data_IF_253809742096
#
_entry.id   IF_253809742096
#
_cell.length_a   1.000
_cell.length_b   1.000
_cell.length_c   1.000
_cell.angle_alpha   90.00
_cell.angle_beta   90.00
_cell.angle_gamma   90.00
#
_symmetry.space_group_name_H-M   'P 1'
#
loop_
_entity.id
_entity.type
_entity.pdbx_description
1 polymer ?
#
# COMPACT_ATOMS: atom_id res chain seq x y z
N UNK A 1 10.92 9.08 -12.59
CA UNK A 1 11.00 8.85 -10.94
C UNK A 1 10.93 7.37 -10.47
N UNK A 2 10.98 6.96 -9.12
CA UNK A 2 10.91 5.95 -8.84
C UNK A 2 10.18 6.29 -7.42
N UNK A 3 9.27 5.77 -6.64
CA UNK A 3 8.32 5.59 -5.58
C UNK A 3 8.15 4.65 -5.50
N UNK A 4 7.91 3.95 -4.39
CA UNK A 4 6.65 2.57 -3.37
C UNK A 4 5.62 3.00 -3.39
N UNK A 5 4.76 1.78 -4.12
CA UNK A 5 3.60 1.74 -4.09
C UNK A 5 3.32 1.15 -2.60
N UNK A 6 2.19 2.36 -2.84
CA UNK A 6 1.47 2.36 -1.09
C UNK A 6 0.08 2.16 -1.49
N UNK A 7 -0.38 2.36 -1.66
CA UNK A 7 -1.83 2.69 -2.11
C UNK A 7 -2.41 2.03 -3.41
N UNK A 8 -3.12 1.34 -3.20
CA UNK A 8 -4.41 0.99 -4.47
C UNK A 8 -6.03 1.26 -4.08
N UNK A 9 -6.43 1.82 -5.39
CA UNK A 9 -7.70 1.84 -5.27
C UNK A 9 -8.68 1.51 -6.11
N UNK A 10 -9.75 1.05 -6.21
CA UNK A 10 -10.39 0.58 -7.01
C UNK A 10 -11.50 2.03 -7.63
N UNK A 11 -12.33 1.67 -8.89
CA UNK A 11 -12.69 2.94 -9.48
C UNK A 11 -13.77 3.53 -8.58
N UNK A 12 -14.24 4.66 -8.06
CA UNK A 12 -15.06 4.87 -6.92
C UNK A 12 -16.63 5.72 -7.94
N UNK A 13 -17.59 5.07 -7.89
CA UNK A 13 -18.57 5.60 -8.12
C UNK A 13 -18.70 6.97 -7.61
N UNK A 14 -19.50 7.95 -8.44
CA UNK A 14 -20.26 8.77 -7.73
C UNK A 14 -21.24 9.72 -8.58
N UNK A 15 -22.44 10.15 -8.33
CA UNK A 15 -23.54 10.51 -9.10
C UNK A 15 -23.61 11.18 -10.59
N UNK A 16 -22.50 11.85 -10.67
CA UNK A 16 -22.07 12.05 -12.25
C UNK A 16 -21.36 11.78 -12.65
N UNK A 17 -20.33 10.81 -11.84
CA UNK A 17 -19.11 10.56 -13.09
C UNK A 17 -18.67 9.43 -12.34
N UNK A 18 -17.71 8.74 -12.27
CA UNK A 18 -16.67 7.34 -11.63
C UNK A 18 -15.30 7.80 -11.76
N UNK A 19 -14.86 7.71 -10.92
CA UNK A 19 -13.20 8.15 -10.26
C UNK A 19 -12.63 6.72 -11.05
N UNK A 20 -11.56 6.80 -11.89
CA UNK A 20 -10.75 5.75 -12.25
C UNK A 20 -10.16 4.89 -10.96
N UNK A 21 -9.90 3.67 -11.69
CA UNK A 21 -9.03 3.59 -10.33
C UNK A 21 -7.37 4.25 -10.67
N UNK A 22 -6.76 3.60 -9.26
CA UNK A 22 -5.89 4.60 -9.19
C UNK A 22 -4.63 3.94 -8.20
N UNK A 23 -3.66 4.55 -8.25
CA UNK A 23 -2.73 4.14 -7.23
C UNK A 23 -1.88 4.97 -6.89
N UNK A 24 -1.08 5.10 -5.41
CA UNK A 24 -0.16 6.34 -4.82
C UNK A 24 0.90 5.77 -4.78
N UNK A 25 2.18 6.30 -5.29
CA UNK A 25 3.66 6.65 -4.96
C UNK A 25 4.00 6.85 -3.59
N UNK A 26 4.52 6.72 -2.95
CA UNK A 26 5.59 7.28 -1.98
C UNK A 26 6.94 7.70 -2.85
N UNK A 27 7.09 8.61 -3.09
CA UNK A 27 8.17 8.58 -3.89
C UNK A 27 9.68 9.79 -3.33
N UNK A 28 9.80 10.37 -1.89
CA UNK A 28 10.31 10.07 -0.71
C UNK A 28 10.00 10.67 0.33
N UNK A 29 10.95 11.25 1.28
CA UNK A 29 10.87 12.31 2.65
C UNK A 29 11.59 12.80 2.39
N UNK A 30 10.86 14.69 2.69
CA UNK A 30 12.23 15.81 2.70
C UNK A 30 12.18 15.20 4.56
N UNK A 31 13.51 15.38 4.76
CA UNK A 31 13.60 15.38 6.58
C UNK A 31 15.33 16.45 6.98
N UNK A 32 14.88 17.19 7.98
CA UNK A 32 16.22 17.59 8.85
C UNK A 32 16.24 17.09 9.92
N UNK A 33 17.41 16.95 10.53
CA UNK A 33 17.88 16.44 11.80
C UNK A 33 16.57 15.07 12.33
N UNK A 34 16.63 14.21 11.53
CA UNK A 34 15.95 13.02 11.49
C UNK A 34 14.21 13.15 11.75
N UNK A 35 13.52 14.67 11.76
CA UNK A 35 12.27 14.85 11.58
C UNK A 35 11.77 14.88 10.07
N UNK A 36 11.02 14.13 9.90
CA UNK A 36 9.81 14.10 8.38
C UNK A 36 9.41 15.56 8.55
N UNK A 37 9.89 16.00 7.61
CA UNK A 37 8.95 17.29 7.26
C UNK A 37 7.77 17.49 6.17
N UNK A 38 8.17 16.74 5.16
CA UNK A 38 7.16 16.14 4.13
C UNK A 38 7.58 14.99 3.42
N UNK A 39 6.07 14.26 3.19
CA UNK A 39 5.89 12.98 2.85
C UNK A 39 5.46 13.54 1.09
N UNK A 40 6.22 12.82 0.08
CA UNK A 40 5.85 13.57 -1.49
C UNK A 40 5.16 12.09 -1.91
N UNK A 41 4.15 12.00 -1.76
CA UNK A 41 2.78 11.38 -1.83
C UNK A 41 2.06 11.52 -3.40
N UNK A 42 2.34 10.67 -4.27
CA UNK A 42 1.25 11.21 -5.46
C UNK A 42 0.88 9.87 -6.04
N UNK A 43 -0.66 10.44 -6.59
CA UNK A 43 -1.38 9.60 -6.53
C UNK A 43 -1.41 9.34 -8.53
N UNK A 44 -2.13 8.46 -8.99
CA UNK A 44 -1.86 8.20 -10.61
C UNK A 44 -3.27 7.75 -11.07
N UNK A 45 -4.07 8.15 -11.89
CA UNK A 45 -4.67 7.14 -12.65
C UNK A 45 -4.20 6.01 -13.47
N UNK A 46 -4.91 4.89 -12.97
CA UNK A 46 -4.15 3.88 -14.19
C UNK A 46 -4.98 3.54 -15.44
N UNK A 47 -5.51 4.74 -15.65
CA UNK A 47 -5.53 4.67 -17.25
C UNK A 47 -4.92 5.97 -17.64
N UNK A 48 -4.12 6.42 -17.39
CA UNK A 48 -3.22 7.64 -17.56
C UNK A 48 -2.03 7.26 -18.25
N UNK A 49 -1.38 8.27 -19.21
CA UNK A 49 -1.15 7.47 -20.36
C UNK A 49 0.44 7.40 -20.23
N UNK A 50 0.96 7.07 -18.88
CA UNK A 50 2.05 6.99 -18.26
C UNK A 50 2.45 5.83 -18.30
N UNK A 51 3.88 5.21 -18.59
CA UNK A 51 4.20 4.16 -18.18
C UNK A 51 4.80 3.87 -17.08
N UNK A 52 4.83 2.79 -16.11
CA UNK A 52 5.37 1.85 -15.19
C UNK A 52 5.95 0.66 -15.53
N UNK A 53 6.67 0.83 -14.54
CA UNK A 53 7.26 -0.74 -14.16
C UNK A 53 7.43 -0.78 -12.94
N UNK A 54 7.59 -2.46 -12.77
CA UNK A 54 8.14 -2.59 -11.23
C UNK A 54 9.39 -2.86 -11.06
N UNK A 55 10.14 -2.34 -10.52
CA UNK A 55 11.02 -2.29 -10.05
C UNK A 55 11.85 -3.18 -9.12
N UNK A 56 11.31 -3.72 -8.23
CA UNK A 56 11.20 -5.02 -6.78
C UNK A 56 10.02 -5.14 -6.58
N UNK A 57 9.55 -6.36 -6.06
CA UNK A 57 8.90 -6.83 -5.21
C UNK A 57 9.35 -7.41 -4.04
N UNK A 58 8.03 -7.28 -2.92
CA UNK A 58 9.09 -7.83 -1.80
C UNK A 58 8.81 -9.30 -1.46
N UNK A 59 10.03 -9.72 -0.95
CA UNK A 59 9.89 -11.29 -0.65
C UNK A 59 9.23 -12.01 0.02
N UNK A 60 9.03 -13.23 -0.12
CA UNK A 60 8.31 -14.41 0.69
C UNK A 60 9.19 -13.70 2.18
N UNK A 61 8.16 -13.89 3.03
CA UNK A 61 8.59 -14.08 4.64
C UNK A 61 8.78 -12.20 5.21
N UNK A 62 9.12 -11.46 4.17
CA UNK A 62 8.75 -10.01 4.64
C UNK A 62 7.01 -9.50 4.73
N UNK A 63 7.34 -8.71 6.39
CA UNK A 63 5.63 -8.26 6.47
C UNK A 63 5.30 -6.72 5.61
N UNK A 64 4.29 -6.99 5.68
CA UNK A 64 3.74 -5.77 5.31
C UNK A 64 2.85 -5.34 6.57
N UNK A 65 3.31 -4.22 7.08
CA UNK A 65 2.72 -3.33 7.88
C UNK A 65 1.27 -2.54 7.45
N UNK A 66 0.19 -2.68 6.92
CA UNK A 66 -0.86 -1.93 6.09
C UNK A 66 -2.00 -1.25 7.55
N UNK A 67 -2.71 -0.23 7.51
CA UNK A 67 -3.28 0.20 7.67
C UNK A 67 -4.99 0.41 6.87
N UNK A 68 -6.14 0.44 7.31
CA UNK A 68 -7.60 0.19 6.95
C UNK A 68 -7.61 1.73 7.03
N UNK A 69 -7.92 2.34 6.56
CA UNK A 69 -8.84 3.76 6.69
C UNK A 69 -9.44 4.21 4.90
N UNK A 70 -10.29 5.01 5.81
CA UNK A 70 -11.51 5.25 4.45
C UNK A 70 -11.67 4.24 3.35
N UNK A 71 -12.08 2.67 3.98
CA UNK A 71 -12.64 2.07 2.47
C UNK A 71 -11.37 1.38 1.92
N UNK A 72 -9.69 2.11 1.71
CA UNK A 72 -8.61 1.68 1.38
C UNK A 72 -7.30 1.28 2.00
N UNK A 73 -7.03 0.44 1.74
CA UNK A 73 -5.67 -0.14 2.58
C UNK A 73 -4.06 0.90 2.16
N UNK A 74 -3.84 1.15 2.88
CA UNK A 74 -2.28 1.35 2.59
C UNK A 74 -1.21 1.00 3.73
N UNK A 75 -0.22 1.14 2.55
CA UNK A 75 1.05 -0.07 2.99
C UNK A 75 1.91 1.08 4.10
N UNK A 76 1.84 1.14 5.43
CA UNK A 76 2.76 2.01 5.76
C UNK A 76 4.43 2.01 6.20
N UNK A 77 4.61 0.40 6.26
CA UNK A 77 5.89 0.21 6.01
C UNK A 77 5.62 -1.59 5.94
N UNK A 78 7.03 -1.56 4.80
CA UNK A 78 8.02 -3.35 4.54
C UNK A 78 8.83 -3.47 5.65
N UNK A 79 8.47 -4.77 6.61
CA UNK A 79 9.35 -5.21 7.54
C UNK A 79 10.33 -6.15 7.11
N UNK A 80 11.05 -6.42 7.55
CA UNK A 80 11.95 -7.52 7.04
C UNK A 80 11.56 -9.21 7.94
N UNK A 81 10.94 -9.15 8.94
CA UNK A 81 10.07 -9.99 9.53
C UNK A 81 9.20 -9.27 10.25
N UNK A 82 8.28 -10.19 11.72
CA UNK A 82 7.06 -9.81 12.40
C UNK A 82 7.38 -9.61 13.25
N UNK A 83 8.63 -9.67 14.14
CA UNK A 83 9.38 -8.96 14.94
C UNK A 83 9.77 -7.85 14.60
N UNK A 84 10.67 -7.26 13.65
CA UNK A 84 10.56 -6.14 13.53
C UNK A 84 9.25 -5.23 12.66
N UNK A 85 8.38 -5.73 12.29
CA UNK A 85 7.02 -4.89 12.30
C UNK A 85 6.81 -4.55 13.42
N UNK A 86 6.59 -5.57 14.48
CA UNK A 86 6.41 -4.94 15.93
C UNK A 86 7.03 -4.15 16.67
N UNK A 87 8.03 -3.83 16.54
CA UNK A 87 9.20 -3.11 16.75
C UNK A 87 8.65 -1.80 16.34
N UNK A 88 8.28 -2.00 15.00
CA UNK A 88 8.32 -0.54 14.30
C UNK A 88 6.80 -0.04 14.69
N UNK A 89 5.66 -1.16 14.61
CA UNK A 89 4.59 -0.23 15.21
C UNK A 89 4.72 0.17 16.35
N UNK A 90 4.88 -0.48 17.31
CA UNK A 90 5.86 0.01 18.78
C UNK A 90 6.18 1.77 18.55
N UNK A 91 7.37 1.78 17.66
CA UNK A 91 7.84 3.01 17.97
C UNK A 91 6.83 3.76 17.46
N UNK A 92 6.32 3.56 16.15
CA UNK A 92 5.32 5.10 15.58
C UNK A 92 3.87 4.97 16.22
N UNK A 93 3.43 4.50 17.21
CA UNK A 93 2.03 4.34 17.30
C UNK A 93 1.24 4.00 16.84
N UNK A 94 1.41 2.92 15.55
CA UNK A 94 -0.07 2.40 14.97
C UNK A 94 -0.44 1.09 15.16
N UNK A 95 -1.45 1.97 16.43
CA UNK A 95 -1.66 0.67 16.80
C UNK A 95 -2.41 -0.75 16.60
N UNK A 96 -3.55 -0.35 15.53
CA UNK A 96 -4.41 -0.80 14.98
C UNK A 96 -4.21 -0.90 13.33
N UNK A 97 -2.34 -0.55 12.76
CA UNK A 97 -2.03 -1.44 12.01
C UNK A 97 -1.71 -3.19 12.17
N UNK A 98 -2.55 -4.14 10.65
CA UNK A 98 -2.30 -5.02 10.10
C UNK A 98 -0.88 -5.63 9.71
N UNK A 99 -0.66 -6.71 10.09
CA UNK A 99 0.81 -7.93 9.06
C UNK A 99 0.20 -8.51 8.54
N UNK A 100 0.57 -8.17 7.12
CA UNK A 100 0.58 -9.25 6.26
C UNK A 100 1.50 -10.25 5.56
N UNK A 101 1.81 -11.01 6.01
CA UNK A 101 3.24 -12.10 5.42
C UNK A 101 3.27 -12.08 4.27
N UNK A 102 4.10 -11.93 3.16
CA UNK A 102 4.59 -12.17 1.71
C UNK A 102 4.40 -13.28 1.73
N UNK A 103 3.77 -14.20 0.80
CA UNK A 103 3.93 -15.55 0.40
C UNK A 103 3.22 -16.28 1.40
N UNK A 104 2.54 -15.93 2.17
CA UNK A 104 1.30 -16.52 2.99
C UNK A 104 0.18 -16.54 2.60
N UNK A 105 -0.74 -15.82 1.64
CA UNK A 105 -1.77 -14.97 1.05
C UNK A 105 -2.01 -16.36 0.26
N UNK A 106 -1.79 -16.97 -0.32
CA UNK A 106 -1.81 -18.38 -1.34
C UNK A 106 -3.12 -19.59 -0.69
N UNK A 107 -3.51 -19.20 0.74
CA UNK A 107 -4.14 -20.49 1.40
C UNK A 107 -5.49 -19.92 1.23
N UNK A 108 -5.98 -18.96 0.72
CA UNK A 108 -7.04 -17.88 0.92
C UNK A 108 -7.87 -17.30 -0.02
N UNK A 109 -7.35 -16.87 -1.48
CA UNK A 109 -7.74 -16.15 -2.51
C UNK A 109 -8.05 -16.99 -3.81
N UNK A 110 -8.57 -18.21 -3.63
CA UNK A 110 -9.26 -19.01 -4.41
C UNK A 110 -11.11 -19.41 -4.58
N UNK A 111 -11.34 -17.63 -3.72
CA UNK A 111 -12.95 -18.51 -3.22
C UNK A 111 -13.90 -17.07 -3.78
N UNK A 112 -13.43 -16.10 -4.77
CA UNK A 112 -14.06 -14.81 -4.70
C UNK A 112 -14.52 -14.79 -6.42
N UNK A 113 -14.32 -16.07 -7.09
CA UNK A 113 -14.75 -15.90 -8.83
C UNK A 113 -16.02 -17.03 -8.81
N UNK A 114 -17.13 -17.00 -8.72
CA UNK A 114 -18.42 -17.22 -9.21
C UNK A 114 -19.50 -16.27 -8.43
N UNK A 115 -20.42 -16.74 -9.61
CA UNK A 115 -21.80 -16.13 -9.22
C UNK A 115 -22.48 -14.68 -9.51
N UNK A 116 -22.05 -14.51 -10.93
CA UNK A 116 -23.67 -13.61 -11.33
C UNK A 116 -23.60 -14.30 -12.95
N UNK A 117 -24.49 -15.26 -12.75
CA UNK A 117 -25.21 -15.95 -14.60
C UNK A 117 -26.51 -15.06 -14.62
#
# INVERSE_FOLDING_TARGET
GVGRLVKKEPPRPYPTWTAPASFTLHEGNFSSDGVILVTIMRTHSADSALTFEVAEEPKPGQVRVVLDFGGCTELLHLAESVTAAELWIAREGYRNARLEIVGEEDAGRAGDAELAA
#
